data_IF_827798951393
#
_entry.id   IF_827798951393
#
_cell.length_a   1.000
_cell.length_b   1.000
_cell.length_c   1.000
_cell.angle_alpha   90.00
_cell.angle_beta   90.00
_cell.angle_gamma   90.00
#
_symmetry.space_group_name_H-M   'P 1'
#
loop_
_entity.id
_entity.type
_entity.pdbx_description
1 polymer ?
#
# COMPACT_ATOMS: atom_id res chain seq x y z
N UNK A 1 6.22 -65.45 -16.48
CA UNK A 1 5.80 -63.99 -16.22
C UNK A 1 5.11 -63.67 -14.79
N UNK A 2 5.41 -62.62 -14.33
CA UNK A 2 6.48 -62.12 -13.43
C UNK A 2 5.96 -61.29 -12.33
N UNK A 3 6.81 -60.85 -11.29
CA UNK A 3 6.71 -60.31 -10.38
C UNK A 3 6.74 -58.65 -10.65
N UNK A 4 6.05 -57.97 -10.45
CA UNK A 4 6.02 -55.79 -10.03
C UNK A 4 4.89 -55.87 -9.59
N UNK A 5 4.61 -54.50 -8.80
CA UNK A 5 5.54 -54.21 -7.87
C UNK A 5 4.46 -53.11 -7.04
N UNK A 6 4.75 -53.46 -5.24
CA UNK A 6 3.85 -52.07 -4.68
C UNK A 6 4.81 -51.41 -4.71
N UNK A 7 4.18 -50.12 -5.08
CA UNK A 7 4.85 -48.57 -4.49
C UNK A 7 3.83 -47.52 -5.54
N UNK A 8 3.99 -46.34 -4.79
CA UNK A 8 3.49 -44.89 -4.97
C UNK A 8 1.68 -44.42 -4.12
N UNK A 9 1.07 -44.83 -3.51
CA UNK A 9 0.50 -43.66 -3.22
C UNK A 9 1.62 -42.66 -2.29
N UNK A 10 1.80 -41.83 -2.55
CA UNK A 10 2.63 -41.01 -1.52
C UNK A 10 1.49 -39.50 -2.19
N UNK A 11 1.51 -38.54 -1.15
CA UNK A 11 0.68 -37.21 -1.17
C UNK A 11 0.02 -36.27 -1.64
N UNK A 12 -1.36 -36.83 -1.50
CA UNK A 12 -1.81 -35.66 -1.40
C UNK A 12 -2.93 -35.02 -0.32
N UNK A 13 -2.00 -34.47 0.94
CA UNK A 13 -2.49 -33.39 1.56
C UNK A 13 -2.67 -32.47 1.27
N UNK A 14 -3.91 -31.70 0.86
CA UNK A 14 -4.00 -30.66 0.47
C UNK A 14 -4.99 -30.24 1.45
N UNK A 15 -4.69 -29.29 2.28
CA UNK A 15 -5.22 -28.97 3.80
C UNK A 15 -6.29 -27.70 2.69
N UNK A 16 -7.76 -28.46 3.73
CA UNK A 16 -8.91 -27.56 3.85
C UNK A 16 -9.02 -27.97 5.17
N UNK A 17 -8.27 -26.47 6.03
CA UNK A 17 -8.98 -26.46 7.40
C UNK A 17 -9.97 -26.15 7.32
N UNK A 18 -11.69 -27.14 7.36
CA UNK A 18 -12.38 -26.79 7.70
C UNK A 18 -12.70 -26.15 9.45
N UNK A 19 -12.67 -24.85 9.64
CA UNK A 19 -13.21 -24.94 11.05
C UNK A 19 -14.80 -24.71 11.11
N UNK A 20 -14.98 -25.86 11.42
CA UNK A 20 -16.03 -26.01 12.17
C UNK A 20 -16.18 -25.95 13.50
N UNK A 21 -16.94 -24.16 13.48
CA UNK A 21 -17.07 -23.92 15.25
C UNK A 21 -17.85 -24.66 15.45
N UNK A 22 -18.03 -25.94 16.58
CA UNK A 22 -18.48 -26.74 17.76
C UNK A 22 -19.21 -25.74 18.38
N UNK A 23 -19.71 -24.87 18.45
CA UNK A 23 -20.51 -23.97 20.05
C UNK A 23 -21.82 -24.45 19.97
N UNK A 24 -22.16 -25.68 21.15
CA UNK A 24 -23.28 -25.14 21.90
C UNK A 24 -24.73 -25.85 21.77
N UNK A 25 -25.03 -26.94 21.17
CA UNK A 25 -25.85 -27.78 21.10
C UNK A 25 -25.31 -28.96 22.00
N UNK A 26 -24.77 -29.32 23.13
CA UNK A 26 -24.92 -30.95 23.65
C UNK A 26 -25.53 -30.81 25.19
N UNK A 27 -26.63 -30.44 25.31
CA UNK A 27 -27.25 -31.08 26.37
C UNK A 27 -28.66 -32.23 25.81
N UNK A 28 -28.06 -33.47 25.45
CA UNK A 28 -28.69 -34.57 24.75
C UNK A 28 -28.40 -35.91 24.96
N UNK A 29 -26.81 -36.18 25.24
CA UNK A 29 -26.20 -37.81 25.56
C UNK A 29 -24.93 -37.06 26.44
N UNK A 30 -24.84 -37.31 27.45
CA UNK A 30 -23.66 -37.19 29.10
C UNK A 30 -22.60 -37.70 28.72
N UNK A 31 -22.64 -37.09 27.36
CA UNK A 31 -20.53 -37.58 27.13
C UNK A 31 -20.05 -36.53 27.77
N UNK A 32 -18.38 -37.03 28.20
CA UNK A 32 -17.62 -36.19 28.51
C UNK A 32 -16.73 -35.29 27.71
N UNK A 33 -16.67 -34.20 28.14
CA UNK A 33 -15.69 -32.85 26.99
C UNK A 33 -14.14 -33.13 27.46
N UNK A 34 -13.46 -32.39 26.28
CA UNK A 34 -12.38 -31.86 26.66
C UNK A 34 -11.46 -30.52 25.80
N UNK A 35 -11.07 -30.14 26.48
CA UNK A 35 -10.83 -28.61 25.09
C UNK A 35 -9.69 -28.01 26.42
N UNK A 36 -9.03 -26.87 25.37
CA UNK A 36 -7.95 -25.84 26.05
C UNK A 36 -8.19 -24.75 25.90
N UNK A 37 -7.67 -23.94 26.19
CA UNK A 37 -7.85 -22.45 26.36
C UNK A 37 -7.81 -21.62 24.88
N UNK A 38 -6.87 -22.49 24.08
CA UNK A 38 -6.44 -21.77 23.07
C UNK A 38 -5.93 -22.74 21.69
N UNK A 39 -6.55 -22.66 20.52
CA UNK A 39 -6.33 -23.25 19.56
C UNK A 39 -4.49 -23.71 19.63
N UNK A 40 -3.83 -22.32 19.73
CA UNK A 40 -2.49 -22.71 19.07
C UNK A 40 -1.56 -21.56 20.57
N UNK A 41 -0.81 -22.35 21.09
CA UNK A 41 0.53 -21.85 21.67
C UNK A 41 1.99 -21.55 21.50
N UNK A 42 2.73 -20.63 21.71
CA UNK A 42 3.98 -20.64 21.60
C UNK A 42 5.09 -21.29 22.52
N UNK A 43 6.19 -21.40 22.40
CA UNK A 43 6.86 -21.93 23.29
C UNK A 43 7.08 -20.98 24.83
N UNK A 44 6.75 -21.64 25.92
CA UNK A 44 7.21 -21.03 27.04
C UNK A 44 5.75 -20.94 27.69
N UNK A 45 4.55 -21.03 26.96
CA UNK A 45 2.88 -21.17 27.25
C UNK A 45 2.93 -22.36 27.99
N UNK A 46 1.65 -22.33 29.21
CA UNK A 46 1.29 -23.50 29.36
C UNK A 46 0.02 -23.72 29.03
N UNK A 47 -0.35 -25.19 28.35
CA UNK A 47 -1.73 -24.93 27.82
C UNK A 47 -3.19 -25.55 29.21
N UNK A 48 -4.07 -24.56 28.83
CA UNK A 48 -4.76 -25.24 29.99
C UNK A 48 -5.90 -25.73 29.70
N UNK A 49 -6.25 -27.18 29.91
CA UNK A 49 -6.65 -28.09 30.07
C UNK A 49 -7.91 -28.33 30.58
N UNK A 50 -9.34 -27.93 29.85
CA UNK A 50 -10.37 -28.00 30.84
C UNK A 50 -11.58 -29.26 30.47
N UNK A 51 -12.82 -29.35 30.85
CA UNK A 51 -13.46 -30.36 30.43
C UNK A 51 -14.72 -30.95 31.31
N UNK A 52 -15.75 -31.06 31.25
CA UNK A 52 -17.27 -31.42 31.77
C UNK A 52 -17.62 -33.07 31.63
N UNK A 53 -18.81 -33.37 32.11
CA UNK A 53 -19.33 -34.50 32.17
C UNK A 53 -18.48 -35.82 32.27
N UNK A 54 -17.54 -35.74 33.46
CA UNK A 54 -16.76 -36.85 34.28
C UNK A 54 -17.42 -36.99 35.20
N UNK A 55 -17.29 -38.66 35.63
CA UNK A 55 -17.79 -38.92 37.00
C UNK A 55 -17.03 -38.18 37.99
N UNK A 56 -18.22 -38.00 38.89
CA UNK A 56 -17.43 -37.05 40.14
C UNK A 56 -16.50 -37.77 40.64
N UNK A 57 -14.94 -36.96 41.27
CA UNK A 57 -13.86 -37.93 41.49
C UNK A 57 -13.15 -38.69 40.83
N UNK A 58 -13.65 -38.80 39.44
CA UNK A 58 -12.87 -40.06 38.46
C UNK A 58 -11.72 -39.45 38.21
N UNK A 59 -10.36 -40.17 38.23
CA UNK A 59 -9.04 -39.73 37.78
C UNK A 59 -9.27 -39.91 36.04
N UNK A 60 -8.82 -38.74 35.20
CA UNK A 60 -8.82 -38.64 33.62
C UNK A 60 -7.36 -38.73 33.24
N UNK A 61 -6.87 -39.78 32.92
CA UNK A 61 -6.00 -39.82 31.97
C UNK A 61 -6.08 -38.67 30.81
N UNK A 62 -4.52 -38.24 30.33
CA UNK A 62 -4.20 -37.32 29.22
C UNK A 62 -3.23 -38.07 28.97
N UNK A 63 -3.25 -38.28 27.15
CA UNK A 63 -1.93 -39.09 26.70
C UNK A 63 -2.19 -37.51 25.15
N UNK A 64 -1.32 -37.43 24.92
CA UNK A 64 -0.74 -36.23 23.66
C UNK A 64 -0.30 -36.98 22.17
N UNK A 65 -0.33 -36.87 21.46
CA UNK A 65 -0.06 -37.65 20.26
C UNK A 65 0.64 -36.45 19.58
N UNK A 66 1.67 -36.33 19.36
CA UNK A 66 2.35 -35.15 18.32
C UNK A 66 2.76 -35.54 17.08
N UNK A 67 2.50 -34.29 16.28
CA UNK A 67 2.73 -34.45 14.70
C UNK A 67 3.43 -33.27 14.58
N UNK A 68 4.71 -33.58 13.78
CA UNK A 68 5.57 -34.56 13.95
C UNK A 68 6.01 -34.42 15.22
N UNK A 69 6.60 -35.98 15.73
CA UNK A 69 7.04 -36.00 17.20
C UNK A 69 8.17 -35.54 17.12
N UNK A 70 8.43 -34.50 17.89
CA UNK A 70 9.96 -34.22 17.78
C UNK A 70 10.83 -35.66 18.21
N UNK A 71 11.82 -35.39 17.92
CA UNK A 71 13.13 -36.34 18.40
C UNK A 71 13.59 -36.80 19.94
N UNK A 72 13.97 -35.46 20.73
CA UNK A 72 14.03 -34.58 21.85
C UNK A 72 12.46 -35.23 22.69
N UNK A 73 11.38 -35.48 22.28
CA UNK A 73 10.29 -35.85 23.39
C UNK A 73 10.31 -37.44 23.16
N UNK A 74 10.99 -38.03 24.39
CA UNK A 74 11.55 -39.21 24.61
C UNK A 74 10.52 -40.10 25.75
N UNK A 75 9.86 -39.05 26.42
CA UNK A 75 9.07 -39.78 27.28
C UNK A 75 7.99 -38.94 27.52
N UNK A 76 6.62 -39.76 27.62
CA UNK A 76 5.47 -39.42 27.66
C UNK A 76 5.05 -38.59 28.37
N UNK A 77 3.90 -37.52 27.84
CA UNK A 77 3.30 -36.62 28.48
C UNK A 77 2.47 -36.77 29.04
N UNK A 78 1.65 -38.45 29.42
CA UNK A 78 0.87 -38.42 30.09
C UNK A 78 0.75 -38.06 31.49
N UNK A 79 -0.36 -37.53 31.80
CA UNK A 79 -0.82 -36.50 33.60
C UNK A 79 -1.95 -36.93 33.23
N UNK A 80 -2.92 -36.22 34.16
CA UNK A 80 -3.81 -36.46 34.70
C UNK A 80 -4.59 -34.90 35.37
N UNK A 81 -6.12 -35.16 35.67
CA UNK A 81 -6.77 -34.71 36.34
C UNK A 81 -8.11 -35.74 37.02
N UNK A 82 -8.50 -34.94 37.92
CA UNK A 82 -9.18 -35.53 39.09
C UNK A 82 -10.75 -34.62 38.58
N UNK A 83 -11.69 -35.38 38.59
CA UNK A 83 -12.82 -34.72 38.14
C UNK A 83 -13.41 -34.35 39.79
N UNK A 84 -14.21 -33.03 40.06
CA UNK A 84 -14.20 -32.33 40.92
C UNK A 84 -16.04 -33.02 40.99
N UNK A 85 -16.56 -32.47 42.26
CA UNK A 85 -17.63 -33.18 42.76
C UNK A 85 -19.05 -33.19 41.32
N UNK A 86 -19.13 -31.73 40.70
CA UNK A 86 -19.29 -31.71 39.35
C UNK A 86 -19.19 -32.54 38.04
N UNK A 87 -18.35 -33.28 38.06
CA UNK A 87 -17.49 -33.61 36.84
C UNK A 87 -16.88 -32.93 36.02
N UNK A 88 -16.23 -31.73 36.65
CA UNK A 88 -15.59 -30.92 36.08
C UNK A 88 -13.97 -31.25 35.76
N UNK A 89 -13.15 -31.58 34.94
CA UNK A 89 -11.34 -31.53 35.11
C UNK A 89 -11.03 -29.88 34.68
N UNK A 90 -9.61 -29.71 35.20
CA UNK A 90 -8.95 -28.56 35.16
C UNK A 90 -7.45 -29.45 35.36
N UNK A 91 -6.87 -28.79 34.09
CA UNK A 91 -5.00 -28.99 34.24
C UNK A 91 -4.90 -27.99 33.72
N UNK A 92 -3.36 -26.86 34.20
CA UNK A 92 -2.52 -26.56 33.89
C UNK A 92 -0.83 -26.82 33.64
N UNK A 93 -0.72 -27.71 33.61
CA UNK A 93 0.72 -28.13 34.03
C UNK A 93 1.71 -28.86 32.84
N UNK A 94 0.76 -28.40 31.59
CA UNK A 94 2.01 -28.59 30.06
C UNK A 94 1.99 -27.61 29.83
N UNK A 95 3.47 -27.72 29.70
CA UNK A 95 4.68 -26.71 29.46
C UNK A 95 4.79 -26.97 27.72
N UNK A 96 4.66 -26.03 26.86
CA UNK A 96 5.10 -25.75 25.60
C UNK A 96 6.51 -25.57 25.73
N UNK A 97 7.19 -26.18 24.97
CA UNK A 97 8.77 -26.13 24.70
C UNK A 97 9.42 -25.28 23.63
N UNK A 98 10.57 -25.23 23.29
CA UNK A 98 11.08 -24.83 21.89
C UNK A 98 10.66 -26.10 20.63
N UNK A 99 11.28 -27.10 21.47
CA UNK A 99 11.28 -28.18 21.05
C UNK A 99 9.88 -28.26 20.60
N UNK A 100 8.44 -28.20 20.71
CA UNK A 100 7.61 -28.36 20.47
C UNK A 100 6.67 -27.47 19.58
N UNK A 101 7.79 -26.69 18.52
CA UNK A 101 7.52 -25.56 17.56
C UNK A 101 7.35 -26.02 16.38
N UNK A 102 5.84 -26.22 15.80
CA UNK A 102 5.74 -26.41 14.60
C UNK A 102 5.11 -27.91 15.21
N UNK A 103 4.33 -28.25 16.23
CA UNK A 103 4.14 -29.84 16.31
C UNK A 103 2.47 -29.72 16.16
N UNK A 104 1.75 -30.19 16.01
CA UNK A 104 0.62 -30.76 16.16
C UNK A 104 0.10 -31.30 17.29
N UNK A 105 -0.98 -31.09 18.20
CA UNK A 105 -0.89 -31.95 19.48
C UNK A 105 -2.06 -32.50 18.71
N UNK A 106 -2.67 -33.58 19.61
CA UNK A 106 -4.04 -34.46 20.02
C UNK A 106 -4.18 -34.98 21.14
N UNK A 107 -5.02 -34.35 22.30
CA UNK A 107 -5.33 -34.77 23.38
C UNK A 107 -6.38 -35.71 23.61
N UNK A 108 -6.12 -36.68 23.98
CA UNK A 108 -7.34 -37.94 24.27
C UNK A 108 -7.36 -37.77 26.11
N UNK A 109 -8.52 -37.18 26.16
CA UNK A 109 -8.96 -37.77 27.58
C UNK A 109 -9.79 -38.91 27.82
N UNK A 110 -9.19 -39.60 28.99
CA UNK A 110 -9.62 -41.12 29.23
C UNK A 110 -10.26 -41.09 30.79
N UNK A 111 -10.99 -41.15 31.33
CA UNK A 111 -11.65 -41.61 32.47
C UNK A 111 -11.94 -42.81 33.35
N UNK A 112 -10.76 -42.61 34.25
CA UNK A 112 -10.36 -44.21 34.43
C UNK A 112 -11.57 -45.50 35.07
N UNK A 113 -12.77 -44.61 35.38
CA UNK A 113 -14.05 -45.80 35.96
C UNK A 113 -14.83 -46.00 35.22
N UNK A 114 -15.39 -44.14 34.45
CA UNK A 114 -16.32 -44.14 33.33
C UNK A 114 -16.50 -45.31 31.69
N UNK A 115 -14.95 -44.91 32.12
CA UNK A 115 -14.28 -45.59 30.17
C UNK A 115 -14.59 -44.42 29.20
N UNK A 116 -15.15 -43.31 29.70
CA UNK A 116 -15.87 -42.24 28.79
C UNK A 116 -13.88 -41.57 28.10
N UNK A 117 -14.30 -41.02 26.85
CA UNK A 117 -12.82 -40.80 25.99
C UNK A 117 -13.37 -39.96 25.42
N UNK A 118 -12.78 -38.22 25.39
CA UNK A 118 -13.09 -36.95 24.48
C UNK A 118 -11.67 -36.56 24.07
N UNK A 119 -11.61 -35.76 23.13
CA UNK A 119 -10.40 -35.76 22.21
C UNK A 119 -10.38 -34.38 21.94
N UNK A 120 -9.32 -33.23 22.24
CA UNK A 120 -9.16 -32.00 21.53
C UNK A 120 -7.90 -31.97 21.04
N UNK A 121 -8.01 -30.79 19.93
CA UNK A 121 -6.44 -30.75 18.69
C UNK A 121 -5.92 -29.14 19.46
N UNK A 122 -4.66 -28.98 19.41
CA UNK A 122 -4.06 -27.62 19.39
C UNK A 122 -2.99 -27.95 18.69
N UNK A 123 -2.27 -26.95 18.20
CA UNK A 123 -0.51 -26.45 17.59
C UNK A 123 0.61 -25.52 18.49
N UNK A 124 1.75 -25.66 18.14
CA UNK A 124 2.62 -24.78 18.59
C UNK A 124 3.01 -24.08 17.68
N UNK A 125 2.65 -22.79 17.21
CA UNK A 125 3.64 -21.98 16.82
C UNK A 125 4.00 -20.71 17.56
N UNK A 126 4.78 -19.46 16.76
CA UNK A 126 5.34 -18.42 16.92
C UNK A 126 5.23 -17.11 16.39
N UNK A 127 4.77 -16.96 15.56
CA UNK A 127 4.64 -15.94 14.45
C UNK A 127 3.62 -15.56 14.16
N UNK A 128 3.28 -14.42 14.51
CA UNK A 128 1.91 -13.51 14.11
C UNK A 128 1.61 -12.29 13.27
N UNK A 129 0.99 -12.24 12.35
CA UNK A 129 1.21 -11.42 11.50
C UNK A 129 -0.59 -10.32 12.01
N UNK A 130 -0.60 -8.94 12.00
CA UNK A 130 -1.52 -8.59 12.38
C UNK A 130 -1.59 -6.83 11.28
N UNK A 131 -2.34 -5.99 11.13
CA UNK A 131 -2.52 -5.17 10.27
C UNK A 131 -3.55 -3.90 11.45
N UNK A 132 -3.10 -2.19 11.71
CA UNK A 132 -4.13 -1.67 11.67
C UNK A 132 -4.17 -0.48 10.54
N UNK A 133 -5.36 0.49 10.70
CA UNK A 133 -6.00 1.15 9.65
C UNK A 133 -6.55 0.68 8.28
N UNK A 134 -6.68 -0.53 8.26
CA UNK A 134 -7.95 -1.19 7.11
C UNK A 134 -8.92 -1.15 8.35
N UNK A 135 -10.35 -1.47 7.20
CA UNK A 135 -11.31 -1.42 7.37
C UNK A 135 -11.48 -3.06 7.97
N UNK A 136 -12.28 -3.52 8.82
CA UNK A 136 -12.99 -4.83 9.08
C UNK A 136 -12.96 -5.88 7.85
N UNK A 137 -13.00 -7.41 8.09
CA UNK A 137 -13.04 -8.62 6.61
C UNK A 137 -12.00 -7.93 6.11
N UNK A 138 -11.10 -7.86 5.82
CA UNK A 138 -10.09 -7.70 4.88
C UNK A 138 -9.03 -8.59 4.63
N UNK A 139 -9.01 -8.99 3.75
CA UNK A 139 -7.91 -10.55 3.51
C UNK A 139 -6.44 -9.78 3.35
N UNK A 140 -5.38 -9.62 3.68
CA UNK A 140 -4.14 -9.51 4.00
C UNK A 140 -3.29 -10.52 3.50
N UNK A 141 -2.34 -10.64 2.24
CA UNK A 141 -1.68 -12.13 2.05
C UNK A 141 -0.28 -11.70 2.32
N UNK A 142 0.88 -11.89 3.29
CA UNK A 142 2.26 -12.11 3.90
C UNK A 142 2.92 -12.85 3.29
N UNK A 143 3.53 -12.42 2.40
CA UNK A 143 5.12 -13.48 1.81
C UNK A 143 5.78 -13.34 3.26
N UNK A 144 6.39 -14.33 3.25
CA UNK A 144 7.74 -14.63 4.08
C UNK A 144 9.14 -15.81 3.65
N UNK A 145 9.38 -15.64 4.40
CA UNK A 145 11.13 -16.49 4.25
C UNK A 145 11.97 -16.81 5.27
N UNK A 146 11.95 -17.75 6.33
CA UNK A 146 12.73 -18.38 7.18
C UNK A 146 13.23 -19.82 7.24
N UNK A 147 13.58 -20.08 8.29
CA UNK A 147 13.98 -21.73 8.57
C UNK A 147 12.84 -22.36 9.26
N UNK A 148 12.37 -23.56 9.30
CA UNK A 148 11.44 -24.07 10.14
C UNK A 148 12.56 -24.88 11.17
N UNK A 149 11.72 -25.19 12.90
CA UNK A 149 12.43 -26.09 13.78
C UNK A 149 12.61 -27.87 13.10
N UNK A 150 12.92 -28.70 13.59
CA UNK A 150 14.54 -28.26 14.39
C UNK A 150 15.85 -27.63 13.39
N UNK A 151 16.46 -27.00 14.51
CA UNK A 151 17.37 -25.87 13.85
C UNK A 151 18.92 -26.34 12.88
N UNK A 152 19.25 -25.86 12.58
CA UNK A 152 18.79 -24.85 11.37
C UNK A 152 17.83 -25.70 10.49
N UNK A 153 16.60 -25.68 10.56
CA UNK A 153 15.96 -26.85 9.87
C UNK A 153 16.12 -26.22 8.05
N UNK A 154 15.14 -26.76 7.52
CA UNK A 154 14.76 -26.64 5.77
C UNK A 154 14.13 -25.27 5.90
N UNK A 155 14.92 -24.44 4.76
CA UNK A 155 14.71 -23.08 4.49
C UNK A 155 13.12 -22.82 3.76
N UNK A 156 12.21 -22.19 4.44
CA UNK A 156 11.04 -22.14 3.82
C UNK A 156 10.98 -20.56 3.37
N UNK A 157 10.15 -20.59 2.12
CA UNK A 157 9.46 -19.70 1.38
C UNK A 157 7.93 -19.57 1.51
N UNK A 158 7.16 -19.08 1.49
CA UNK A 158 5.69 -18.96 1.72
C UNK A 158 4.89 -17.73 2.13
N UNK A 159 3.47 -18.11 1.96
CA UNK A 159 2.51 -16.67 2.26
C UNK A 159 1.40 -17.31 3.56
N UNK A 160 1.00 -16.08 3.94
CA UNK A 160 -0.28 -16.75 5.19
C UNK A 160 -1.14 -15.32 4.37
N UNK A 161 -2.62 -15.87 4.66
CA UNK A 161 -3.10 -14.73 4.30
C UNK A 161 -4.37 -14.84 5.54
N UNK A 162 -5.02 -13.93 6.07
CA UNK A 162 -5.74 -13.27 7.52
C UNK A 162 -6.49 -12.23 7.38
N UNK A 163 -7.53 -11.96 7.96
CA UNK A 163 -8.55 -11.38 8.01
C UNK A 163 -8.54 -10.13 8.73
N UNK A 164 -9.30 -9.18 8.94
CA UNK A 164 -9.13 -7.85 9.60
C UNK A 164 -10.49 -7.74 10.29
N UNK A 165 -9.88 -7.38 11.77
CA UNK A 165 -11.59 -6.80 12.37
C UNK A 165 -12.08 -7.72 13.16
N UNK A 166 -11.82 -8.65 13.44
CA UNK A 166 -12.13 -9.49 14.32
C UNK A 166 -10.70 -9.33 15.34
N UNK A 167 -10.93 -8.84 16.45
CA UNK A 167 -9.89 -8.62 17.50
C UNK A 167 -9.24 -10.36 17.65
N UNK A 168 -8.00 -10.56 17.03
CA UNK A 168 -7.14 -11.90 17.25
C UNK A 168 -6.94 -12.17 15.97
N UNK A 169 -5.68 -12.73 15.94
CA UNK A 169 -4.96 -13.95 14.67
C UNK A 169 -6.10 -13.85 13.65
N UNK A 170 -5.53 -13.50 12.55
CA UNK A 170 -6.36 -13.76 11.30
C UNK A 170 -6.21 -15.32 10.79
N UNK A 171 -7.13 -15.44 10.44
CA UNK A 171 -7.12 -16.90 10.10
C UNK A 171 -6.49 -17.44 8.92
N UNK A 172 -5.91 -18.78 9.60
CA UNK A 172 -5.14 -19.80 8.83
C UNK A 172 -3.49 -19.37 8.62
N UNK A 173 -3.10 -19.64 9.37
CA UNK A 173 -1.45 -20.39 8.89
C UNK A 173 -0.67 -20.24 10.64
N UNK A 174 -0.38 -21.15 11.29
CA UNK A 174 0.43 -21.18 12.78
C UNK A 174 1.69 -21.28 12.03
N UNK A 175 2.53 -19.70 12.05
CA UNK A 175 3.66 -19.98 11.54
C UNK A 175 4.76 -20.51 12.30
N UNK A 176 5.74 -21.63 12.38
CA UNK A 176 6.32 -21.81 13.06
C UNK A 176 8.03 -21.74 12.74
N UNK A 177 8.38 -21.03 13.10
CA UNK A 177 9.86 -20.60 12.36
C UNK A 177 10.88 -19.90 13.19
N UNK A 178 12.21 -20.34 13.31
CA UNK A 178 13.40 -19.98 14.20
C UNK A 178 14.44 -19.07 13.11
N UNK A 179 15.17 -18.25 14.15
CA UNK A 179 16.34 -17.39 13.62
C UNK A 179 15.44 -16.08 12.83
N UNK A 180 16.38 -15.92 11.67
CA UNK A 180 15.91 -15.07 11.01
C UNK A 180 14.95 -15.05 9.83
N UNK A 181 13.50 -14.11 9.97
CA UNK A 181 12.71 -14.30 9.09
C UNK A 181 12.72 -12.85 8.37
N UNK A 182 12.46 -13.17 6.75
CA UNK A 182 12.36 -11.65 5.94
C UNK A 182 10.25 -12.38 5.91
N UNK A 183 9.94 -10.69 5.85
CA UNK A 183 8.68 -10.61 5.43
C UNK A 183 8.04 -9.54 4.89
N UNK A 184 7.44 -9.53 3.99
CA UNK A 184 6.71 -8.34 3.18
C UNK A 184 5.32 -8.22 3.03
N UNK A 185 4.99 -7.33 3.76
CA UNK A 185 3.21 -7.21 3.69
C UNK A 185 2.89 -6.32 1.93
N UNK A 186 1.84 -6.06 1.03
CA UNK A 186 1.59 -5.86 -0.04
C UNK A 186 1.50 -4.25 0.13
N UNK A 187 1.97 -3.86 -0.34
CA UNK A 187 2.29 -2.11 -0.44
C UNK A 187 0.49 -1.21 -0.22
N UNK A 188 0.16 -2.18 -1.07
CA UNK A 188 -1.48 -1.37 -1.10
C UNK A 188 -2.22 -2.38 -1.25
N UNK A 189 -3.73 -2.05 -0.58
CA UNK A 189 -4.42 -2.89 -0.55
C UNK A 189 -5.93 -1.76 -0.68
N UNK A 190 -6.77 -2.48 -1.52
CA UNK A 190 -7.90 -1.80 -2.28
C UNK A 190 -9.09 -2.62 -2.07
N UNK A 191 -9.81 -1.58 -1.02
CA UNK A 191 -11.17 -2.18 -0.56
C UNK A 191 -12.09 -1.38 -0.83
N UNK A 192 -12.72 -1.72 -2.09
CA UNK A 192 -13.80 -0.88 -2.62
C UNK A 192 -13.15 -0.68 -3.66
N UNK A 193 -13.52 1.27 -3.66
CA UNK A 193 -13.01 2.02 -4.24
C UNK A 193 -11.46 2.94 -3.46
N UNK A 194 -11.37 2.29 -1.97
CA UNK A 194 -10.70 3.11 -1.11
C UNK A 194 -9.21 2.32 -1.24
N UNK A 195 -8.35 2.96 -1.41
CA UNK A 195 -6.92 2.40 -1.75
C UNK A 195 -6.05 2.60 -0.50
N UNK A 196 -5.82 1.41 0.60
CA UNK A 196 -5.38 1.75 1.55
C UNK A 196 -3.30 1.43 1.37
N UNK A 197 -2.64 2.54 2.14
CA UNK A 197 -1.29 2.16 2.03
C UNK A 197 0.08 2.42 2.53
N UNK A 198 0.78 0.71 3.04
CA UNK A 198 1.42 0.43 3.62
C UNK A 198 2.40 1.96 4.00
N UNK A 199 2.28 1.95 5.48
CA UNK A 199 3.27 2.72 6.06
C UNK A 199 4.62 2.36 6.82
N UNK A 200 4.09 1.26 7.47
CA UNK A 200 5.42 1.03 8.52
C UNK A 200 4.81 -0.29 9.11
N UNK A 201 6.12 -1.40 9.06
CA UNK A 201 6.17 -2.94 10.17
C UNK A 201 6.76 -2.51 11.56
N UNK A 202 6.13 -3.54 12.01
CA UNK A 202 6.49 -3.39 13.33
C UNK A 202 6.74 -4.62 13.75
N UNK A 203 8.17 -5.30 14.17
CA UNK A 203 9.41 -4.74 13.35
C UNK A 203 9.33 -4.69 12.14
N UNK A 204 10.54 -4.45 11.61
CA UNK A 204 11.02 -4.34 10.03
C UNK A 204 11.60 -5.56 9.31
N UNK A 205 11.73 -6.01 8.79
CA UNK A 205 11.70 -6.85 8.18
C UNK A 205 13.54 -6.70 7.49
N UNK A 206 14.31 -7.35 7.60
CA UNK A 206 14.18 -9.08 8.33
C UNK A 206 14.18 -8.63 9.65
N UNK A 207 13.69 -9.44 10.58
CA UNK A 207 13.43 -9.62 12.27
C UNK A 207 14.27 -11.14 12.44
N UNK A 208 14.65 -10.91 13.73
CA UNK A 208 15.14 -12.48 14.80
C UNK A 208 14.17 -12.90 15.45
N UNK A 209 13.55 -13.95 15.16
CA UNK A 209 12.19 -14.29 16.17
C UNK A 209 13.12 -14.92 17.55
N UNK A 210 12.26 -14.78 18.44
CA UNK A 210 13.05 -15.32 19.74
C UNK A 210 12.66 -16.44 19.85
N UNK A 211 13.61 -17.16 20.52
CA UNK A 211 13.43 -18.83 21.23
C UNK A 211 12.38 -18.90 21.87
N UNK A 212 11.39 -17.84 23.00
CA UNK A 212 10.57 -18.06 23.42
C UNK A 212 9.49 -17.34 23.16
N UNK A 213 7.63 -17.26 23.65
CA UNK A 213 6.80 -16.53 23.25
C UNK A 213 6.20 -16.45 21.83
N UNK A 214 5.12 -15.64 21.72
CA UNK A 214 4.99 -15.28 20.48
C UNK A 214 5.51 -13.90 20.05
N UNK A 215 5.67 -13.74 19.14
CA UNK A 215 6.73 -12.74 17.95
C UNK A 215 5.61 -12.07 17.49
N UNK A 216 5.07 -11.02 17.14
CA UNK A 216 4.02 -10.16 16.82
C UNK A 216 4.72 -9.57 15.96
N UNK A 217 4.29 -9.09 14.36
CA UNK A 217 4.45 -8.40 13.60
C UNK A 217 3.26 -7.51 13.11
N UNK A 218 2.88 -6.42 13.21
CA UNK A 218 2.04 -5.53 12.75
C UNK A 218 2.77 -4.69 11.73
N UNK A 219 1.68 -4.40 10.88
CA UNK A 219 1.77 -3.42 9.41
C UNK A 219 0.58 -2.31 9.59
N UNK A 220 1.14 -0.85 9.60
CA UNK A 220 0.38 0.23 9.91
C UNK A 220 0.23 0.68 8.38
N UNK A 221 -1.53 0.65 7.72
CA UNK A 221 -2.06 1.03 6.84
C UNK A 221 -2.58 2.54 6.96
N UNK A 222 -2.67 3.34 6.07
CA UNK A 222 -3.05 4.53 6.05
C UNK A 222 -4.31 4.43 4.60
N UNK A 223 -4.91 5.21 5.19
CA UNK A 223 -6.15 5.54 3.39
C UNK A 223 -4.84 6.25 2.43
N UNK A 224 -4.82 5.69 1.19
CA UNK A 224 -3.42 6.64 0.58
C UNK A 224 -4.69 7.50 -0.12
N UNK A 225 -3.54 8.82 -0.56
CA UNK A 225 -3.77 9.85 -1.00
C UNK A 225 -4.42 9.61 -2.40
N UNK A 226 -5.94 10.60 -3.00
CA UNK A 226 -6.32 10.28 -3.93
C UNK A 226 -5.77 10.58 -5.02
N UNK A 227 -5.93 10.24 -6.49
CA UNK A 227 -5.09 11.09 -7.76
C UNK A 227 -6.19 12.02 -7.97
N UNK A 228 -5.19 12.82 -8.59
CA UNK A 228 -5.32 14.49 -8.76
C UNK A 228 -5.23 14.82 -10.19
N UNK A 229 -6.23 15.78 -11.25
CA UNK A 229 -5.83 15.56 -12.39
C UNK A 229 -5.60 17.24 -12.71
N UNK A 230 -4.69 18.07 -13.30
CA UNK A 230 -4.87 19.40 -13.77
C UNK A 230 -4.41 19.33 -15.48
N UNK A 231 -5.00 20.13 -16.17
CA UNK A 231 -4.77 20.41 -17.66
C UNK A 231 -4.86 21.96 -18.06
N UNK A 232 -4.12 22.62 -18.45
CA UNK A 232 -3.96 23.93 -18.52
C UNK A 232 -4.93 24.55 -20.18
N UNK A 233 -6.05 25.16 -19.99
CA UNK A 233 -6.87 25.98 -20.75
C UNK A 233 -6.34 26.39 -22.13
N UNK A 234 -6.90 26.01 -23.28
CA UNK A 234 -6.49 26.55 -24.19
C UNK A 234 -6.99 28.09 -24.20
N UNK A 235 -6.09 28.96 -24.38
CA UNK A 235 -6.38 30.24 -24.98
C UNK A 235 -5.51 31.23 -25.97
N UNK A 236 -6.23 32.03 -26.77
CA UNK A 236 -5.46 32.65 -27.63
C UNK A 236 -5.84 32.62 -29.01
N UNK A 237 -5.66 33.00 -30.52
CA UNK A 237 -4.36 33.70 -30.61
C UNK A 237 -4.19 34.87 -29.85
N UNK A 238 -2.61 35.16 -28.91
CA UNK A 238 -2.17 36.45 -28.54
C UNK A 238 -1.53 36.61 -29.41
N UNK A 239 -1.50 38.63 -29.18
CA UNK A 239 -0.86 39.93 -30.63
C UNK A 239 -0.17 40.80 -29.46
N UNK A 240 1.33 40.78 -29.26
CA UNK A 240 2.38 41.61 -28.80
C UNK A 240 1.33 43.10 -28.36
N UNK A 241 1.05 43.03 -27.40
CA UNK A 241 1.16 44.26 -27.04
C UNK A 241 1.54 45.07 -25.78
N UNK A 242 2.88 45.11 -25.49
CA UNK A 242 3.56 45.20 -24.54
C UNK A 242 3.29 44.99 -23.06
N UNK A 243 1.90 44.40 -23.08
CA UNK A 243 2.15 43.14 -21.30
C UNK A 243 2.24 42.10 -21.37
N UNK A 244 2.74 41.26 -20.42
CA UNK A 244 2.95 39.71 -20.54
C UNK A 244 1.36 38.82 -20.70
N UNK A 245 1.25 38.08 -21.60
CA UNK A 245 0.51 37.16 -22.17
C UNK A 245 0.93 35.83 -21.84
N UNK A 246 -0.35 34.97 -22.01
CA UNK A 246 -0.05 33.59 -22.03
C UNK A 246 -1.57 32.89 -21.22
N UNK A 247 -1.66 31.88 -21.42
CA UNK A 247 -2.82 30.52 -20.51
C UNK A 247 -2.65 30.78 -19.10
N UNK A 248 -3.35 31.14 -18.24
CA UNK A 248 -3.22 31.10 -17.12
C UNK A 248 -4.83 29.97 -16.26
N UNK A 249 -5.73 30.08 -16.56
CA UNK A 249 -6.35 29.38 -16.68
C UNK A 249 -6.88 27.36 -16.56
N UNK A 250 -7.05 27.07 -15.08
CA UNK A 250 -6.86 25.15 -15.70
C UNK A 250 -8.40 24.87 -15.21
N UNK A 251 -8.58 23.31 -15.69
CA UNK A 251 -9.26 22.42 -15.19
C UNK A 251 -8.34 21.37 -14.53
N UNK A 252 -9.19 21.24 -13.48
CA UNK A 252 -8.10 20.16 -12.46
C UNK A 252 -9.68 19.47 -11.78
N UNK A 253 -9.20 18.28 -11.37
CA UNK A 253 -10.19 17.60 -9.95
C UNK A 253 -9.17 16.89 -8.91
N UNK A 254 -9.30 16.21 -7.66
CA UNK A 254 -8.65 16.32 -6.76
C UNK A 254 -8.41 17.00 -6.16
N UNK A 255 -7.06 17.58 -5.62
CA UNK A 255 -6.32 18.42 -4.52
C UNK A 255 -7.17 19.61 -5.09
N UNK A 256 -6.64 20.07 -3.25
CA UNK A 256 -7.49 21.62 -3.50
C UNK A 256 -6.13 22.25 -3.59
N UNK A 257 -4.95 21.88 -3.72
CA UNK A 257 -3.87 22.53 -3.80
C UNK A 257 -3.80 23.66 -4.38
N UNK A 258 -2.54 24.62 -3.84
CA UNK A 258 -2.42 25.93 -4.86
C UNK A 258 -2.01 25.49 -6.59
N UNK A 259 -2.09 26.53 -7.30
CA UNK A 259 -1.97 25.88 -8.61
C UNK A 259 -0.76 26.81 -9.05
N UNK A 260 -0.10 26.43 -9.71
CA UNK A 260 1.46 27.31 -10.12
C UNK A 260 1.70 27.34 -11.66
N UNK A 261 2.41 28.13 -12.27
CA UNK A 261 2.40 27.90 -13.68
C UNK A 261 4.16 28.16 -14.10
N UNK A 262 4.40 27.61 -15.20
CA UNK A 262 5.62 27.43 -15.39
C UNK A 262 5.91 27.82 -16.86
N UNK A 263 6.10 29.09 -17.80
CA UNK A 263 6.00 29.49 -18.99
C UNK A 263 7.32 29.39 -19.30
N UNK A 264 7.62 28.19 -20.90
CA UNK A 264 9.09 28.58 -21.39
C UNK A 264 9.13 28.61 -22.64
N UNK A 265 10.17 29.32 -23.44
CA UNK A 265 10.52 29.22 -24.88
C UNK A 265 10.78 28.44 -25.88
N UNK A 266 9.72 28.22 -26.68
CA UNK A 266 9.94 26.98 -27.89
C UNK A 266 10.71 27.38 -29.27
N UNK A 267 11.56 27.23 -29.57
CA UNK A 267 12.58 27.23 -30.97
C UNK A 267 12.26 28.08 -31.50
N UNK A 268 11.93 28.76 -32.18
CA UNK A 268 13.40 29.68 -32.05
C UNK A 268 13.19 30.93 -30.79
N UNK A 269 12.38 30.47 -30.24
CA UNK A 269 12.12 31.56 -28.89
C UNK A 269 13.37 31.65 -28.02
N UNK A 270 14.04 31.89 -27.37
CA UNK A 270 15.00 31.43 -25.89
C UNK A 270 14.29 32.39 -24.80
N UNK A 271 13.32 31.55 -23.91
CA UNK A 271 12.51 32.20 -22.93
C UNK A 271 12.85 30.86 -21.29
N UNK A 272 13.45 31.86 -20.50
CA UNK A 272 13.74 30.36 -19.32
C UNK A 272 12.46 30.12 -18.80
N UNK A 273 12.32 28.88 -17.70
CA UNK A 273 11.45 28.75 -16.99
C UNK A 273 10.88 29.35 -16.17
N UNK A 274 9.98 30.44 -16.00
CA UNK A 274 9.25 31.40 -15.32
C UNK A 274 7.92 31.40 -15.03
N UNK A 275 7.27 31.83 -13.80
CA UNK A 275 6.06 32.30 -13.03
C UNK A 275 5.24 33.43 -13.68
N UNK A 276 6.80 34.15 -14.81
CA UNK A 276 5.71 35.12 -15.26
C UNK A 276 5.66 35.06 -16.72
N UNK A 277 4.33 35.32 -17.29
CA UNK A 277 4.07 35.35 -18.71
C UNK A 277 5.04 35.84 -19.97
N UNK A 278 5.46 35.52 -20.40
CA UNK A 278 6.08 36.03 -21.77
C UNK A 278 5.57 37.20 -22.41
N UNK A 279 6.38 38.43 -22.33
CA UNK A 279 5.66 39.57 -23.29
C UNK A 279 6.00 39.96 -24.90
N UNK A 280 7.40 39.46 -25.71
CA UNK A 280 7.42 39.28 -26.73
C UNK A 280 7.41 37.88 -27.90
N UNK A 281 6.74 38.45 -28.82
CA UNK A 281 6.46 37.83 -30.15
C UNK A 281 7.13 36.50 -29.95
N UNK A 282 6.52 35.48 -30.33
CA UNK A 282 7.43 34.34 -29.90
C UNK A 282 6.50 33.05 -30.03
N UNK A 283 6.86 31.83 -29.76
CA UNK A 283 6.24 30.74 -29.54
C UNK A 283 6.82 30.08 -28.17
N UNK A 284 5.59 29.50 -27.32
CA UNK A 284 6.27 29.46 -25.71
C UNK A 284 5.12 27.60 -25.75
N UNK A 285 5.29 27.56 -24.64
CA UNK A 285 4.87 26.29 -23.92
C UNK A 285 4.72 26.84 -22.36
N UNK A 286 3.67 26.48 -22.05
CA UNK A 286 3.07 26.74 -20.08
C UNK A 286 2.30 24.95 -19.67
N UNK A 287 2.86 24.90 -18.43
CA UNK A 287 2.99 23.48 -17.63
C UNK A 287 2.32 24.52 -16.42
N UNK A 288 1.26 23.88 -15.85
CA UNK A 288 0.50 23.81 -14.66
C UNK A 288 1.09 22.81 -13.36
N UNK A 289 1.29 23.14 -12.13
CA UNK A 289 1.57 22.34 -11.21
C UNK A 289 0.77 22.15 -9.75
N UNK A 290 0.02 21.42 -9.84
CA UNK A 290 -1.63 21.47 -8.53
C UNK A 290 -0.57 20.67 -7.35
N UNK A 291 -0.04 21.36 -6.64
CA UNK A 291 0.16 20.87 -5.36
C UNK A 291 -0.43 20.18 -4.62
N UNK A 292 -0.01 18.91 -3.65
CA UNK A 292 -0.92 17.82 -2.91
C UNK A 292 -1.50 18.38 -2.00
N UNK A 293 -2.48 18.11 -1.36
CA UNK A 293 -3.31 18.46 -0.02
C UNK A 293 -3.57 16.86 0.61
N UNK A 294 -4.15 16.91 1.97
CA UNK A 294 -4.32 16.14 3.22
C UNK A 294 -4.49 15.00 2.55
N UNK A 295 -5.97 14.60 1.39
CA UNK A 295 -6.78 13.69 0.82
C UNK A 295 -6.25 13.45 -0.79
N UNK A 296 -5.56 14.42 -1.18
CA UNK A 296 -4.76 13.91 -2.97
C UNK A 296 -3.66 14.05 -3.19
N UNK A 297 -2.79 13.59 -3.96
CA UNK A 297 -1.85 13.70 -4.35
C UNK A 297 -1.77 14.84 -5.25
N UNK A 298 -0.56 15.34 -5.98
CA UNK A 298 -0.11 16.48 -6.72
C UNK A 298 -0.24 16.39 -7.98
N UNK A 299 -0.70 16.94 -9.21
CA UNK A 299 -0.98 16.70 -10.38
C UNK A 299 0.34 17.69 -11.21
N UNK A 300 0.54 17.68 -12.22
CA UNK A 300 1.26 18.31 -13.28
C UNK A 300 0.88 17.87 -14.54
N UNK A 301 0.25 19.38 -15.53
CA UNK A 301 -0.37 18.70 -16.78
C UNK A 301 0.48 18.85 -17.61
N UNK A 302 0.22 18.03 -19.16
CA UNK A 302 1.00 18.30 -20.14
C UNK A 302 1.32 19.74 -20.31
N UNK A 303 2.41 20.01 -21.13
CA UNK A 303 2.98 20.92 -21.94
C UNK A 303 1.90 21.57 -22.13
N UNK A 304 1.39 22.67 -22.83
CA UNK A 304 0.46 23.49 -23.84
C UNK A 304 1.15 24.64 -24.03
N UNK A 305 1.00 24.30 -25.82
CA UNK A 305 1.99 25.42 -27.00
C UNK A 305 0.88 26.52 -27.07
N UNK A 306 1.15 27.78 -26.95
CA UNK A 306 0.82 28.83 -27.15
C UNK A 306 1.62 29.73 -28.01
N UNK A 307 1.34 30.73 -28.77
CA UNK A 307 1.84 32.18 -29.10
C UNK A 307 1.60 33.32 -28.93
N UNK A 308 2.11 34.14 -29.71
CA UNK A 308 2.44 36.02 -29.08
C UNK A 308 2.97 36.37 -30.52
N UNK A 309 1.59 36.58 -31.70
CA UNK A 309 1.56 37.39 -32.56
C UNK A 309 2.58 38.80 -32.74
N UNK A 310 3.27 39.09 -34.09
CA UNK A 310 3.70 40.35 -34.02
C UNK A 310 2.53 41.16 -34.15
N UNK A 311 2.82 42.33 -33.87
CA UNK A 311 1.88 43.33 -33.91
C UNK A 311 1.95 44.31 -35.31
N UNK A 312 1.55 45.09 -35.46
CA UNK A 312 1.62 45.69 -37.18
C UNK A 312 1.91 47.08 -36.54
N UNK A 313 3.10 47.53 -37.05
CA UNK A 313 3.04 49.18 -37.15
C UNK A 313 2.94 49.76 -38.72
N UNK A 314 2.54 51.22 -38.45
CA UNK A 314 1.69 51.82 -39.67
C UNK A 314 3.16 52.87 -39.62
N UNK A 315 3.58 53.09 -40.89
CA UNK A 315 4.22 54.48 -41.68
C UNK A 315 3.57 54.85 -42.52
N UNK A 316 3.24 56.20 -42.26
CA UNK A 316 2.50 57.31 -43.34
C UNK A 316 3.56 57.97 -43.45
N UNK A 317 4.05 58.41 -45.10
CA UNK A 317 4.77 60.21 -45.60
C UNK A 317 3.44 60.69 -45.56
N UNK A 318 3.42 61.81 -45.21
CA UNK A 318 2.69 62.89 -46.17
C UNK A 318 3.75 64.22 -46.94
N UNK A 319 3.12 64.33 -48.00
CA UNK A 319 3.60 65.84 -48.61
C UNK A 319 2.52 66.63 -48.45
N UNK A 320 2.39 67.80 -47.96
CA UNK A 320 1.78 69.51 -47.77
C UNK A 320 2.27 70.29 -48.95
N UNK A 321 1.41 70.99 -49.29
CA UNK A 321 1.60 72.17 -50.30
C UNK A 321 1.98 71.58 -51.63
N UNK A 322 1.81 70.67 -52.12
CA UNK A 322 1.54 70.60 -53.64
C UNK A 322 0.56 71.59 -54.43
N UNK A 323 0.88 71.56 -55.58
CA UNK A 323 1.95 71.26 -56.74
C UNK A 323 3.09 72.71 -56.00
N UNK A 324 4.39 71.73 -56.29
CA UNK A 324 5.52 72.83 -55.83
C UNK A 324 5.60 73.80 -57.03
N UNK A 325 7.01 74.83 -56.95
CA UNK A 325 7.11 75.84 -58.16
C UNK A 325 8.42 75.57 -57.50
N UNK A 326 9.10 76.02 -59.28
CA UNK A 326 11.05 75.28 -59.23
C UNK A 326 11.93 77.02 -58.53
N UNK A 327 12.42 76.45 -57.71
CA UNK A 327 13.02 77.60 -56.87
C UNK A 327 14.60 77.87 -57.17
N UNK A 328 15.06 76.32 -57.39
CA UNK A 328 16.55 76.54 -57.28
C UNK A 328 17.15 75.59 -55.94
N UNK A 329 16.02 75.38 -55.47
CA UNK A 329 16.72 75.20 -54.14
C UNK A 329 16.17 74.27 -53.26
N UNK A 330 16.45 72.81 -52.61
CA UNK A 330 15.91 71.65 -52.18
C UNK A 330 14.74 71.88 -51.31
N UNK A 331 13.70 71.13 -51.58
CA UNK A 331 12.13 71.08 -50.93
C UNK A 331 11.73 70.46 -49.94
N UNK A 332 11.79 70.31 -49.04
CA UNK A 332 11.57 69.26 -48.09
C UNK A 332 9.94 69.40 -47.08
N UNK A 333 9.56 68.86 -47.95
CA UNK A 333 7.55 69.37 -47.83
C UNK A 333 7.18 67.61 -46.93
N UNK A 334 7.93 67.14 -46.49
CA UNK A 334 7.15 65.62 -46.01
C UNK A 334 7.07 65.16 -44.66
N UNK A 335 6.29 65.34 -43.93
CA UNK A 335 5.99 65.10 -42.90
C UNK A 335 6.24 63.05 -42.36
N UNK A 336 6.93 62.41 -41.95
CA UNK A 336 6.93 61.03 -41.70
C UNK A 336 6.60 60.68 -40.32
N UNK A 337 5.80 59.79 -39.77
CA UNK A 337 4.79 59.20 -38.88
C UNK A 337 5.09 57.92 -38.74
N UNK A 338 5.83 56.90 -38.09
CA UNK A 338 5.62 55.95 -37.77
C UNK A 338 4.36 55.12 -36.24
N UNK A 339 4.00 54.66 -36.12
CA UNK A 339 2.98 54.22 -35.58
C UNK A 339 2.78 52.55 -34.75
N UNK A 340 3.07 52.17 -33.54
CA UNK A 340 2.38 50.73 -33.90
C UNK A 340 2.17 50.41 -32.17
N UNK A 341 2.02 49.10 -31.97
CA UNK A 341 2.14 48.47 -30.33
C UNK A 341 3.07 49.01 -29.43
N UNK A 342 2.15 49.03 -28.06
CA UNK A 342 3.30 49.22 -27.28
C UNK A 342 4.00 51.02 -26.96
N UNK A 343 3.06 51.93 -27.48
CA UNK A 343 3.50 53.04 -27.66
C UNK A 343 4.40 53.63 -28.67
N UNK A 344 4.59 53.03 -29.80
CA UNK A 344 5.50 53.01 -30.88
C UNK A 344 5.33 54.24 -31.20
N UNK A 345 5.72 55.55 -31.04
CA UNK A 345 5.16 57.01 -31.64
C UNK A 345 6.93 57.43 -32.75
N UNK A 346 7.06 57.71 -33.75
CA UNK A 346 8.68 58.36 -34.15
C UNK A 346 7.97 59.27 -35.20
N UNK A 347 8.91 60.53 -34.99
CA UNK A 347 8.89 61.43 -36.83
C UNK A 347 10.02 61.15 -36.88
N UNK A 348 10.57 60.15 -37.83
CA UNK A 348 12.07 60.81 -38.97
C UNK A 348 11.95 61.10 -39.41
N UNK A 349 13.48 61.90 -39.47
CA UNK A 349 13.20 62.71 -40.68
C UNK A 349 13.63 62.00 -42.01
N UNK A 350 12.86 62.72 -42.93
CA UNK A 350 12.57 62.27 -44.37
C UNK A 350 13.85 62.86 -45.22
N UNK A 351 14.85 61.52 -46.02
CA UNK A 351 16.05 61.57 -46.72
C UNK A 351 15.26 62.25 -48.16
N UNK A 352 15.88 63.57 -49.05
CA UNK A 352 15.48 63.92 -49.69
C UNK A 352 16.80 63.53 -50.98
N UNK A 353 16.69 62.81 -51.70
CA UNK A 353 17.86 62.63 -52.89
C UNK A 353 17.81 63.71 -54.00
N UNK A 354 18.27 64.30 -54.72
CA UNK A 354 18.06 64.66 -55.93
C UNK A 354 16.58 65.94 -55.77
N UNK A 355 16.62 66.67 -54.81
CA UNK A 355 15.02 67.48 -54.72
C UNK A 355 15.70 68.80 -54.79
N UNK A 356 16.27 69.02 -55.37
CA UNK A 356 16.53 70.64 -55.42
C UNK A 356 15.88 70.72 -57.10
N UNK A 357 14.68 71.50 -56.99
CA UNK A 357 13.76 71.70 -57.77
C UNK A 357 14.20 72.80 -58.13
#
# INVERSE_FOLDING_TARGET
>A
MGKILLKSLQALFMGAFLTLAFASWNTALGQATVTTDKDDYAPGEYVIITGTGWEPGERVDFTFVETPKPESCVNSHDNFATADASGNIYYDGFLIKINHLGVHFVLTATGQVSGRVAVTEFTDANVKFSTTGLPPNVNVTVSYSGFSPPSPGSAISSSVTFSTGGGGNGASGNIALIGNLNFQFPNTITVLTTVYTLVSTSPTSPATIPATGTFGIEATYIVGKGASTISVNAVGPFTYNSNPQGPDAVTKSGSTGSVTFSYVGVSPTTYAASATKPTNAGSYQVTATLASDANYNGAVSAPLAFSIGKAASVTTVTITGAPFTYTGSSQTPAIVSVTGAGGLSLTPAPLYVNNTN
#
